data_IF_462929718064
#
_entry.id   IF_462929718064
#
_cell.length_a   1.000
_cell.length_b   1.000
_cell.length_c   1.000
_cell.angle_alpha   90.00
_cell.angle_beta   90.00
_cell.angle_gamma   90.00
#
_symmetry.space_group_name_H-M   'P 1'
#
loop_
_entity.id
_entity.type
_entity.pdbx_description
1 polymer ?
#
# COMPACT_ATOMS: atom_id res chain seq x y z
N UNK A 1 20.76 -57.44 36.24
CA UNK A 1 18.92 -56.91 36.73
C UNK A 1 18.74 -55.56 35.63
N UNK A 2 17.51 -56.30 35.26
CA UNK A 2 17.09 -55.34 34.01
C UNK A 2 15.89 -54.19 34.97
N UNK A 3 16.12 -53.15 35.23
CA UNK A 3 15.43 -52.06 35.97
C UNK A 3 14.06 -51.82 35.41
N UNK A 4 12.88 -51.79 36.42
CA UNK A 4 11.56 -51.51 35.33
C UNK A 4 11.58 -49.87 35.37
N UNK A 5 10.56 -50.06 34.57
CA UNK A 5 9.84 -48.16 34.13
C UNK A 5 9.46 -47.60 35.15
N UNK A 6 9.80 -45.93 35.53
CA UNK A 6 9.35 -45.67 36.55
C UNK A 6 7.71 -44.99 36.77
N UNK A 7 6.95 -45.69 35.59
CA UNK A 7 5.41 -45.88 35.29
C UNK A 7 4.94 -46.87 36.28
N UNK A 8 4.06 -47.06 37.52
CA UNK A 8 3.85 -47.75 37.93
C UNK A 8 2.81 -49.06 37.53
N UNK A 9 2.48 -48.41 35.89
CA UNK A 9 1.41 -49.58 35.67
C UNK A 9 2.83 -49.81 34.07
N UNK A 10 3.93 -49.98 33.99
CA UNK A 10 4.51 -50.11 33.04
C UNK A 10 5.14 -51.55 33.43
N UNK A 11 5.03 -52.37 32.21
CA UNK A 11 5.53 -53.32 32.36
C UNK A 11 6.92 -53.59 31.31
N UNK A 12 7.39 -52.85 31.00
CA UNK A 12 8.29 -52.83 30.19
C UNK A 12 9.68 -52.46 30.89
N UNK A 13 10.88 -53.00 30.46
CA UNK A 13 11.84 -53.31 30.92
C UNK A 13 12.60 -51.85 30.46
N UNK A 14 13.21 -50.99 31.27
CA UNK A 14 13.76 -49.72 31.09
C UNK A 14 15.15 -50.12 30.00
N UNK A 15 15.54 -48.53 29.05
CA UNK A 15 16.44 -49.49 28.44
C UNK A 15 17.53 -47.99 28.51
N UNK A 16 17.44 -47.19 29.21
CA UNK A 16 17.55 -45.96 29.16
C UNK A 16 16.96 -44.84 30.14
N UNK A 17 17.82 -43.55 31.11
CA UNK A 17 17.69 -42.97 32.15
C UNK A 17 17.09 -41.61 30.99
N UNK A 18 15.56 -41.14 31.55
CA UNK A 18 15.17 -40.06 30.56
C UNK A 18 15.88 -38.84 31.45
N UNK A 19 16.35 -38.31 30.90
CA UNK A 19 17.14 -36.46 31.38
C UNK A 19 15.59 -36.26 31.57
N UNK A 20 14.66 -35.43 31.05
CA UNK A 20 13.47 -34.66 31.22
C UNK A 20 12.88 -35.05 32.77
N UNK A 21 12.80 -36.48 33.13
CA UNK A 21 12.55 -36.80 34.23
C UNK A 21 13.18 -37.62 35.54
N UNK A 22 14.64 -37.63 34.80
CA UNK A 22 15.24 -38.34 35.91
C UNK A 22 15.11 -39.68 36.41
N UNK A 23 14.04 -40.59 35.08
CA UNK A 23 13.93 -41.56 35.61
C UNK A 23 13.90 -43.11 34.71
N UNK A 24 13.85 -44.30 34.97
CA UNK A 24 14.11 -45.27 34.23
C UNK A 24 13.20 -45.36 33.03
N UNK A 25 13.82 -45.11 32.08
CA UNK A 25 12.55 -45.24 30.50
C UNK A 25 12.89 -46.18 29.73
N UNK A 26 11.35 -46.29 29.59
CA UNK A 26 10.80 -47.38 28.50
C UNK A 26 10.32 -46.35 26.58
N UNK A 27 10.21 -47.38 25.47
CA UNK A 27 9.79 -46.61 24.52
C UNK A 27 7.95 -46.17 24.66
N UNK A 28 7.39 -46.63 25.87
CA UNK A 28 6.27 -46.28 25.84
C UNK A 28 6.30 -44.86 26.85
N UNK A 29 7.10 -44.43 28.05
CA UNK A 29 7.38 -43.43 28.07
C UNK A 29 7.97 -42.67 27.47
N UNK A 30 8.96 -42.67 26.32
CA UNK A 30 9.35 -41.87 25.21
C UNK A 30 8.26 -41.09 24.09
N UNK A 31 7.21 -42.01 23.94
CA UNK A 31 5.92 -41.67 23.27
C UNK A 31 4.94 -40.91 24.37
N UNK A 32 4.90 -40.66 25.30
CA UNK A 32 4.15 -39.84 26.09
C UNK A 32 5.04 -38.64 25.91
N UNK A 33 6.40 -38.32 26.22
CA UNK A 33 7.12 -37.44 25.86
C UNK A 33 6.64 -36.39 24.52
N UNK A 34 6.93 -37.41 23.77
CA UNK A 34 6.68 -37.20 22.07
C UNK A 34 5.08 -36.54 21.55
N UNK A 35 4.71 -37.10 22.64
CA UNK A 35 2.88 -36.94 22.38
C UNK A 35 2.88 -35.36 23.18
N UNK A 36 3.36 -35.36 24.13
CA UNK A 36 2.63 -33.85 24.85
C UNK A 36 3.57 -32.60 24.46
N UNK A 37 4.88 -33.04 23.68
CA UNK A 37 5.73 -32.43 22.80
C UNK A 37 4.96 -32.10 21.66
N UNK A 38 4.34 -32.94 20.80
CA UNK A 38 3.67 -32.76 19.76
C UNK A 38 2.22 -31.41 20.08
N UNK A 39 2.00 -32.00 21.14
CA UNK A 39 0.77 -31.23 21.84
C UNK A 39 0.55 -29.88 22.01
N UNK A 40 1.91 -29.44 21.99
CA UNK A 40 2.42 -28.07 22.38
C UNK A 40 3.33 -27.42 20.85
N UNK A 41 3.57 -28.40 20.23
CA UNK A 41 4.28 -27.83 19.13
C UNK A 41 3.41 -27.60 17.88
N UNK A 42 2.43 -27.96 17.52
CA UNK A 42 1.48 -28.30 16.59
C UNK A 42 0.50 -27.18 16.83
N UNK A 43 -0.03 -26.41 17.68
CA UNK A 43 -1.04 -25.43 18.06
C UNK A 43 0.20 -23.81 17.90
N UNK A 44 1.40 -24.06 17.91
CA UNK A 44 2.38 -23.22 18.00
C UNK A 44 2.79 -23.15 16.47
N UNK A 45 3.15 -24.33 15.96
CA UNK A 45 2.83 -24.06 14.14
C UNK A 45 2.25 -23.88 13.43
N UNK A 46 0.48 -24.01 13.59
CA UNK A 46 -0.45 -23.79 13.33
C UNK A 46 -1.09 -22.22 13.96
N UNK A 47 -0.30 -21.60 14.83
CA UNK A 47 -0.87 -20.41 15.04
C UNK A 47 0.17 -19.53 14.53
N UNK A 48 1.33 -20.11 14.16
CA UNK A 48 2.86 -19.03 12.78
C UNK A 48 2.13 -19.26 11.69
N UNK A 49 1.32 -20.48 11.45
CA UNK A 49 0.89 -20.69 10.05
C UNK A 49 -0.30 -19.70 9.75
N UNK A 50 -0.89 -19.29 11.03
CA UNK A 50 -2.34 -18.13 10.75
C UNK A 50 -1.53 -17.11 11.05
N UNK A 51 -0.79 -16.42 11.31
CA UNK A 51 -0.29 -15.30 11.42
C UNK A 51 0.63 -14.68 10.20
N UNK A 52 1.20 -15.95 9.23
CA UNK A 52 2.02 -15.90 8.08
C UNK A 52 0.92 -15.41 7.32
N UNK A 53 -0.42 -16.24 7.03
CA UNK A 53 -1.13 -16.38 6.04
C UNK A 53 -2.30 -14.87 6.69
N UNK A 54 -2.20 -14.57 7.65
CA UNK A 54 -2.87 -12.71 8.02
C UNK A 54 -2.08 -11.49 7.42
N UNK A 55 -0.28 -11.91 7.41
CA UNK A 55 0.81 -11.04 6.91
C UNK A 55 0.55 -10.89 5.97
N UNK A 56 0.40 -12.13 4.67
CA UNK A 56 0.47 -12.26 3.56
C UNK A 56 -1.16 -11.54 3.28
N UNK A 57 -1.84 -11.69 3.43
CA UNK A 57 -3.22 -11.18 3.55
C UNK A 57 -3.19 -9.50 3.62
N UNK A 58 -1.91 -8.63 4.29
CA UNK A 58 -1.76 -7.21 4.29
C UNK A 58 -1.23 -7.07 2.76
N UNK A 59 -1.62 -7.01 1.81
CA UNK A 59 -1.41 -6.75 0.91
C UNK A 59 -0.88 -5.08 0.27
N UNK A 60 -0.06 -4.40 1.87
CA UNK A 60 0.34 -3.06 1.71
C UNK A 60 0.97 -2.87 0.22
N UNK A 61 1.40 -3.20 -0.83
CA UNK A 61 1.81 -2.67 -2.25
C UNK A 61 0.84 -2.64 -3.11
N UNK A 62 -0.60 -3.53 -2.99
CA UNK A 62 -1.82 -2.45 -3.46
C UNK A 62 -2.22 -1.58 -3.04
N UNK A 63 -2.54 -1.14 -1.51
CA UNK A 63 -2.95 -0.25 -0.89
C UNK A 63 -1.94 1.03 -1.64
N UNK A 64 -0.55 0.70 -0.86
CA UNK A 64 0.18 2.08 -1.60
C UNK A 64 -0.05 2.20 -3.07
N UNK A 65 -0.43 1.11 -4.37
CA UNK A 65 -0.66 1.40 -5.82
C UNK A 65 -2.24 2.21 -5.88
N UNK A 66 -2.86 1.71 -5.18
CA UNK A 66 -4.37 2.36 -5.06
C UNK A 66 -4.21 3.85 -4.43
N UNK A 67 -3.39 4.03 -3.74
CA UNK A 67 -3.01 5.59 -3.51
C UNK A 67 -2.15 6.25 -4.05
N UNK A 68 -1.21 5.56 -5.00
CA UNK A 68 -0.55 6.24 -6.06
C UNK A 68 -1.52 7.20 -7.30
N UNK A 69 -2.00 5.68 -7.66
CA UNK A 69 -3.37 6.06 -8.62
C UNK A 69 -3.89 7.36 -8.19
N UNK A 70 -4.67 7.49 -6.87
CA UNK A 70 -5.69 8.37 -6.46
C UNK A 70 -4.31 9.81 -6.32
N UNK A 71 -3.62 9.99 -6.12
CA UNK A 71 -2.59 11.08 -5.99
C UNK A 71 -2.28 11.63 -7.59
N UNK A 72 -2.02 10.47 -8.65
CA UNK A 72 -1.64 10.98 -9.95
C UNK A 72 -3.00 11.42 -10.34
N UNK A 73 -4.25 11.07 -10.06
CA UNK A 73 -5.23 11.39 -10.75
C UNK A 73 -5.49 12.84 -10.18
N UNK A 74 -5.57 13.32 -8.78
CA UNK A 74 -5.63 14.33 -8.36
C UNK A 74 -4.56 15.26 -9.13
N UNK A 75 -3.61 15.01 -8.87
CA UNK A 75 -2.64 15.92 -9.82
C UNK A 75 -3.14 16.27 -11.07
N UNK A 76 -3.63 14.88 -11.89
CA UNK A 76 -3.92 15.73 -13.53
C UNK A 76 -5.03 16.40 -13.32
N UNK A 77 -6.07 16.39 -12.84
CA UNK A 77 -7.10 17.04 -12.53
C UNK A 77 -6.66 18.81 -12.39
N UNK A 78 -6.09 18.85 -11.37
CA UNK A 78 -5.64 20.09 -10.52
C UNK A 78 -5.07 21.08 -11.46
N UNK A 79 -4.47 20.43 -12.46
CA UNK A 79 -3.45 20.96 -13.76
C UNK A 79 -4.18 20.96 -14.87
N UNK A 80 -5.00 20.41 -15.05
CA UNK A 80 -7.04 20.52 -16.16
C UNK A 80 -7.60 21.63 -15.96
N UNK A 81 -7.64 22.09 -14.15
CA UNK A 81 -8.64 22.92 -13.99
C UNK A 81 -7.96 24.42 -13.87
N UNK A 82 -6.57 24.42 -13.73
CA UNK A 82 -5.69 25.45 -13.82
C UNK A 82 -5.64 26.06 -14.91
N UNK A 83 -5.38 25.14 -15.77
CA UNK A 83 -5.28 25.38 -17.23
C UNK A 83 -6.28 26.20 -17.83
N UNK A 84 -7.43 25.49 -17.92
CA UNK A 84 -8.85 25.71 -18.19
C UNK A 84 -9.42 27.05 -17.91
N UNK A 85 -8.89 27.24 -16.31
CA UNK A 85 -9.40 28.56 -15.70
C UNK A 85 -8.62 30.11 -16.20
N UNK A 86 -7.00 29.34 -16.63
CA UNK A 86 -6.05 30.21 -17.10
C UNK A 86 -6.89 30.61 -18.94
N UNK A 87 -7.19 29.62 -19.45
CA UNK A 87 -7.66 29.98 -20.68
C UNK A 87 -8.75 30.85 -20.67
N UNK A 88 -9.99 30.62 -19.80
CA UNK A 88 -11.07 31.21 -20.10
C UNK A 88 -10.70 32.65 -19.38
N UNK A 89 -9.85 32.89 -18.54
CA UNK A 89 -9.64 34.16 -18.60
C UNK A 89 -8.76 35.07 -19.67
N UNK A 90 -7.90 34.05 -20.13
CA UNK A 90 -7.28 34.59 -21.79
C UNK A 90 -8.61 35.57 -22.58
N UNK A 91 -9.30 33.83 -22.93
CA UNK A 91 -10.80 34.44 -23.56
C UNK A 91 -11.39 35.98 -22.81
N UNK A 92 -11.93 35.89 -22.05
CA UNK A 92 -12.22 37.30 -21.07
C UNK A 92 -11.76 38.57 -21.40
N UNK A 93 -10.47 38.63 -21.45
CA UNK A 93 -9.53 39.50 -21.55
C UNK A 93 -9.67 40.03 -22.63
N UNK A 94 -9.52 39.15 -23.98
CA UNK A 94 -9.33 39.59 -25.37
C UNK A 94 -10.77 40.01 -25.82
N UNK A 95 -11.87 39.39 -25.45
CA UNK A 95 -13.04 39.96 -25.18
C UNK A 95 -13.80 41.56 -25.25
N UNK A 96 -13.29 41.44 -23.61
CA UNK A 96 -13.27 43.25 -22.81
C UNK A 96 -12.40 43.67 -23.81
N UNK A 97 -10.84 43.61 -24.78
CA UNK A 97 -10.63 44.41 -25.23
C UNK A 97 -10.88 44.54 -26.80
N UNK A 98 -11.61 43.50 -27.52
CA UNK A 98 -12.38 43.59 -28.30
C UNK A 98 -13.63 44.67 -28.42
N UNK A 99 -14.40 44.60 -27.11
CA UNK A 99 -15.45 45.56 -26.88
C UNK A 99 -14.98 46.67 -26.75
N UNK A 100 -13.87 47.24 -26.19
CA UNK A 100 -13.44 48.14 -25.87
C UNK A 100 -13.10 49.08 -26.99
N UNK A 101 -12.31 48.09 -27.97
CA UNK A 101 -11.96 49.00 -29.55
C UNK A 101 -13.25 49.30 -30.06
N UNK A 102 -14.05 48.81 -30.17
CA UNK A 102 -15.55 48.45 -30.74
C UNK A 102 -16.47 49.47 -30.09
N UNK A 103 -16.27 50.03 -28.82
CA UNK A 103 -16.87 51.39 -28.12
C UNK A 103 -15.47 52.38 -29.09
N UNK A 104 -15.19 52.60 -29.37
CA UNK A 104 -13.82 53.96 -30.08
C UNK A 104 -13.71 53.49 -31.22
N UNK A 105 -14.40 53.42 -32.16
CA UNK A 105 -14.36 53.58 -33.81
C UNK A 105 -13.39 54.30 -34.49
N UNK A 106 -13.31 55.24 -33.87
CA UNK A 106 -12.61 57.03 -33.87
C UNK A 106 -10.73 56.80 -33.82
N UNK A 107 -10.54 55.66 -33.06
CA UNK A 107 -9.21 55.51 -32.90
C UNK A 107 -8.14 54.56 -34.00
N UNK A 108 -9.21 54.03 -34.59
CA UNK A 108 -8.61 53.30 -36.07
C UNK A 108 -8.71 54.68 -37.40
N UNK A 109 -9.79 55.54 -37.20
CA UNK A 109 -9.49 56.56 -38.10
C UNK A 109 -8.11 57.59 -38.01
N UNK A 110 -8.19 57.55 -36.80
CA UNK A 110 -6.89 58.41 -36.62
C UNK A 110 -5.41 58.26 -37.18
N UNK A 111 -5.34 57.04 -37.18
CA UNK A 111 -3.69 55.86 -37.36
C UNK A 111 -3.99 56.19 -39.31
N UNK A 112 -5.27 55.69 -39.83
CA UNK A 112 -5.55 55.70 -41.16
C UNK A 112 -5.23 57.20 -42.13
N UNK A 113 -5.41 58.10 -41.20
CA UNK A 113 -5.52 59.92 -41.52
C UNK A 113 -3.95 60.08 -41.21
N UNK A 114 -3.06 59.84 -40.55
CA UNK A 114 -1.85 60.10 -40.04
C UNK A 114 -0.60 59.41 -41.56
N UNK A 115 -1.25 58.14 -41.40
CA UNK A 115 -0.42 57.65 -43.22
C UNK A 115 -0.67 58.17 -44.51
N UNK A 116 -1.98 59.07 -44.33
CA UNK A 116 -2.35 59.39 -45.93
C UNK A 116 -1.70 60.56 -46.22
N UNK A 117 -1.28 62.02 -44.59
CA UNK A 117 -0.95 62.80 -44.83
C UNK A 117 0.46 62.75 -44.60
N UNK A 118 1.45 61.37 -44.41
CA UNK A 118 2.69 60.80 -44.87
C UNK A 118 3.13 60.91 -46.41
N UNK A 119 2.07 60.79 -47.67
CA UNK A 119 2.15 60.44 -49.07
C UNK A 119 1.71 61.40 -49.86
N UNK A 120 1.66 62.28 -49.33
CA UNK A 120 2.20 63.68 -50.47
C UNK A 120 2.95 64.57 -50.24
N UNK A 121 3.63 64.65 -51.66
CA UNK A 121 5.04 64.88 -51.79
C UNK A 121 5.95 65.99 -50.98
#
# INVERSE_FOLDING_TARGET
MSLSCAIETCKCKSRAICHCCNTNLCPDHLKVHVDLINSRMNPLADEINTLDNQLSLLNVDQVIDKSRQKLDKWRHECHATVDRFYEEKCQELQQRCVEKVDQYPNLCLYDKQLTLLKEYP
#
